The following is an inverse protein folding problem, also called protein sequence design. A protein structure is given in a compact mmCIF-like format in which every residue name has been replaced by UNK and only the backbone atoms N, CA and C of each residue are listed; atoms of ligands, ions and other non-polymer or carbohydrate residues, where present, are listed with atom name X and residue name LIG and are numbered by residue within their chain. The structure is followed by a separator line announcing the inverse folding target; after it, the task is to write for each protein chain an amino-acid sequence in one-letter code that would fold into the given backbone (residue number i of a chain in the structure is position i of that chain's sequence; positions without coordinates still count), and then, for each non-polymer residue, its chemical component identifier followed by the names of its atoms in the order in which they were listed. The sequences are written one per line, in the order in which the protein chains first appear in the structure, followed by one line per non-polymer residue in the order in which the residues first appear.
data_IF_689768529777
#
_entry.id   IF_689768529777
#
_cell.length_a   1.000
_cell.length_b   1.000
_cell.length_c   1.000
_cell.angle_alpha   90.00
_cell.angle_beta   90.00
_cell.angle_gamma   90.00
#
_symmetry.space_group_name_H-M   'P 1'
#
loop_
_entity.id
_entity.type
_entity.pdbx_description
1 polymer ?
#
# COMPACT_ATOMS: atom_id res chain seq x y z
N UNK A 1 -21.45 -4.46 -14.57
CA UNK A 1 -22.29 -4.11 -13.67
C UNK A 1 -21.20 -3.72 -12.29
N UNK A 2 -22.04 -3.13 -11.17
CA UNK A 2 -21.24 -2.75 -9.81
C UNK A 2 -20.64 -1.25 -10.05
N UNK A 3 -19.30 -1.58 -9.19
CA UNK A 3 -18.12 -0.27 -9.63
C UNK A 3 -18.00 0.44 -11.10
N UNK A 4 -18.20 -0.11 -12.05
CA UNK A 4 -18.02 0.34 -13.29
C UNK A 4 -19.34 0.91 -13.47
N UNK A 5 -20.58 0.58 -13.42
CA UNK A 5 -21.67 1.75 -13.54
C UNK A 5 -21.77 2.80 -12.35
N UNK A 6 -21.59 2.92 -10.95
CA UNK A 6 -20.87 4.00 -10.43
C UNK A 6 -19.86 5.00 -11.09
N UNK A 7 -18.96 4.53 -11.07
CA UNK A 7 -17.57 5.12 -11.70
C UNK A 7 -18.11 6.24 -12.82
N UNK A 8 -18.80 4.89 -13.81
CA UNK A 8 -19.32 5.62 -14.96
C UNK A 8 -20.41 7.24 -14.32
N UNK A 9 -21.17 7.05 -13.76
CA UNK A 9 -22.32 7.82 -13.27
C UNK A 9 -21.08 8.91 -12.67
N UNK A 10 -20.28 8.59 -11.99
CA UNK A 10 -19.12 9.76 -10.79
C UNK A 10 -18.30 10.02 -12.68
N UNK A 11 -18.39 9.95 -14.07
CA UNK A 11 -17.60 10.72 -14.76
C UNK A 11 -15.98 10.14 -14.64
N UNK A 12 -16.14 9.17 -14.11
CA UNK A 12 -14.83 8.00 -13.98
C UNK A 12 -14.09 7.36 -14.94
N UNK A 13 -13.12 7.11 -15.63
CA UNK A 13 -12.81 6.17 -16.58
C UNK A 13 -13.02 5.15 -16.27
N UNK A 14 -13.71 3.99 -16.66
CA UNK A 14 -13.88 2.46 -16.13
C UNK A 14 -12.62 1.79 -16.64
N UNK A 15 -11.36 1.38 -15.97
CA UNK A 15 -10.91 0.23 -16.18
C UNK A 15 -11.23 -1.38 -16.61
N UNK A 16 -12.26 -1.68 -15.48
CA UNK A 16 -12.28 -3.13 -15.98
C UNK A 16 -14.16 -3.04 -15.80
N UNK A 17 -14.68 -4.06 -16.80
CA UNK A 17 -15.78 -4.68 -16.99
C UNK A 17 -16.52 -5.39 -15.99
N UNK A 18 -16.79 -5.57 -14.97
CA UNK A 18 -17.48 -6.98 -14.21
C UNK A 18 -19.26 -7.32 -15.42
N UNK A 19 -19.22 -8.50 -16.05
CA UNK A 19 -19.90 -8.54 -16.41
C UNK A 19 -20.83 -9.97 -15.74
N UNK A 20 -22.25 -9.54 -15.93
CA UNK A 20 -23.23 -10.98 -15.31
C UNK A 20 -24.21 -11.16 -15.77
N UNK A 21 -24.46 -12.45 -16.34
CA UNK A 21 -25.40 -13.24 -17.23
C UNK A 21 -26.24 -14.34 -16.58
N UNK A 22 -27.34 -14.66 -16.98
CA UNK A 22 -28.00 -16.22 -16.78
C UNK A 22 -27.34 -17.75 -16.98
N UNK A 23 -26.11 -17.29 -18.21
CA UNK A 23 -25.61 -18.09 -18.60
C UNK A 23 -24.41 -18.91 -17.50
N UNK A 24 -24.68 -20.43 -17.58
CA UNK A 24 -24.12 -20.55 -16.47
C UNK A 24 -22.48 -20.95 -17.28
N UNK A 25 -21.36 -21.10 -16.32
CA UNK A 25 -19.65 -21.42 -16.31
C UNK A 25 -19.43 -22.01 -17.86
N UNK A 26 -20.19 -23.80 -17.72
CA UNK A 26 -20.42 -24.58 -19.01
C UNK A 26 -20.70 -23.49 -20.10
N UNK A 27 -21.98 -22.97 -20.34
CA UNK A 27 -22.28 -22.63 -21.32
C UNK A 27 -21.90 -21.45 -21.76
N UNK A 28 -21.01 -20.22 -20.38
CA UNK A 28 -20.14 -19.53 -20.87
C UNK A 28 -18.96 -20.12 -22.09
N UNK A 29 -18.44 -21.47 -21.44
CA UNK A 29 -17.04 -21.77 -22.50
C UNK A 29 -17.36 -22.65 -23.49
N UNK A 30 -18.67 -22.74 -23.85
CA UNK A 30 -18.82 -23.45 -25.34
C UNK A 30 -19.15 -22.30 -26.23
N UNK A 31 -19.96 -20.86 -25.62
CA UNK A 31 -20.04 -19.67 -26.53
C UNK A 31 -19.06 -19.21 -26.74
N UNK A 32 -17.64 -19.21 -25.80
CA UNK A 32 -16.69 -18.21 -26.23
C UNK A 32 -15.02 -19.50 -25.93
N UNK A 33 -14.69 -19.56 -27.57
CA UNK A 33 -13.55 -20.06 -27.25
C UNK A 33 -12.02 -19.70 -26.59
N UNK A 34 -12.17 -18.63 -26.26
CA UNK A 34 -11.21 -18.51 -25.08
C UNK A 34 -11.36 -18.29 -24.10
N UNK A 35 -11.37 -19.00 -22.93
CA UNK A 35 -11.93 -18.66 -21.69
C UNK A 35 -10.72 -19.30 -20.65
N UNK A 36 -10.38 -18.68 -19.13
CA UNK A 36 -9.91 -18.93 -18.48
C UNK A 36 -10.52 -19.21 -17.22
N UNK A 37 -10.58 -20.52 -16.17
CA UNK A 37 -11.09 -20.69 -14.94
C UNK A 37 -10.25 -19.68 -13.97
N UNK A 38 -11.19 -18.72 -13.66
CA UNK A 38 -10.57 -17.51 -12.48
C UNK A 38 -11.69 -17.91 -11.22
N UNK A 39 -12.99 -18.49 -11.13
CA UNK A 39 -13.77 -18.78 -9.69
C UNK A 39 -14.65 -19.42 -10.45
N UNK A 40 -15.03 -20.77 -10.81
CA UNK A 40 -16.14 -21.35 -12.01
C UNK A 40 -17.08 -22.09 -10.11
N UNK A 41 -16.47 -22.54 -9.13
CA UNK A 41 -16.98 -23.06 -8.37
C UNK A 41 -17.28 -21.66 -7.02
N UNK A 42 -17.45 -20.23 -8.07
CA UNK A 42 -18.57 -19.32 -7.58
C UNK A 42 -19.21 -18.75 -8.90
N UNK A 43 -19.30 -19.50 -9.79
CA UNK A 43 -19.73 -18.80 -11.22
C UNK A 43 -19.08 -18.08 -12.28
N UNK A 44 -17.92 -17.63 -11.72
CA UNK A 44 -17.05 -17.06 -12.22
C UNK A 44 -15.94 -17.28 -13.43
N UNK A 45 -16.44 -16.72 -15.12
CA UNK A 45 -15.32 -17.64 -15.81
C UNK A 45 -14.63 -16.27 -16.30
N UNK A 46 -13.71 -16.48 -16.67
CA UNK A 46 -12.90 -15.00 -17.34
C UNK A 46 -12.84 -14.97 -18.89
N UNK A 47 -13.17 -14.42 -19.46
CA UNK A 47 -13.22 -14.52 -21.45
C UNK A 47 -12.36 -13.59 -22.28
N UNK A 48 -11.58 -13.96 -22.85
CA UNK A 48 -10.51 -13.31 -23.67
C UNK A 48 -10.97 -12.65 -25.03
N UNK A 49 -11.37 -11.85 -25.00
CA UNK A 49 -11.76 -10.56 -26.04
C UNK A 49 -10.53 -10.84 -26.94
N UNK A 50 -11.40 -10.32 -28.57
CA UNK A 50 -10.15 -10.51 -29.64
C UNK A 50 -9.27 -9.79 -29.28
N UNK A 51 -9.20 -8.29 -28.43
CA UNK A 51 -8.24 -7.70 -28.62
C UNK A 51 -7.06 -8.01 -27.52
N UNK A 52 -7.71 -9.02 -27.05
CA UNK A 52 -7.04 -9.87 -25.47
C UNK A 52 -6.97 -9.32 -24.02
N UNK A 53 -8.25 -8.25 -24.49
CA UNK A 53 -8.89 -7.83 -23.02
C UNK A 53 -8.86 -9.34 -22.38
N UNK A 54 -9.03 -9.14 -20.96
CA UNK A 54 -9.69 -10.16 -20.00
C UNK A 54 -10.82 -9.36 -19.33
N UNK A 55 -12.50 -10.36 -19.58
CA UNK A 55 -13.45 -9.95 -18.89
C UNK A 55 -13.99 -10.82 -18.13
N UNK A 56 -14.36 -10.61 -17.05
CA UNK A 56 -14.64 -11.16 -15.78
C UNK A 56 -16.43 -11.35 -15.89
N UNK A 57 -16.62 -12.39 -16.34
CA UNK A 57 -17.82 -13.20 -16.33
C UNK A 57 -19.00 -13.88 -15.74
N UNK A 58 -19.46 -13.73 -14.77
CA UNK A 58 -20.35 -14.20 -13.84
C UNK A 58 -21.72 -14.33 -13.75
N UNK A 59 -21.87 -15.72 -13.55
CA UNK A 59 -23.15 -16.18 -13.51
C UNK A 59 -24.45 -15.45 -12.19
N UNK A 60 -25.48 -15.08 -12.69
CA UNK A 60 -26.03 -14.38 -11.47
C UNK A 60 -26.12 -15.83 -10.48
N UNK A 61 -26.29 -15.15 -8.74
CA UNK A 61 -25.97 -15.58 -7.90
C UNK A 61 -26.51 -14.95 -6.59
N UNK A 62 -27.27 -16.31 -5.95
CA UNK A 62 -27.67 -15.41 -4.59
C UNK A 62 -26.98 -16.49 -3.34
N UNK A 63 -26.63 -15.77 -2.29
CA UNK A 63 -26.00 -17.02 -1.15
C UNK A 63 -26.93 -17.00 -0.31
N UNK A 64 -26.80 -18.15 -0.23
CA UNK A 64 -27.81 -19.37 0.57
C UNK A 64 -27.54 -19.57 1.73
N UNK A 65 -26.27 -20.39 2.20
CA UNK A 65 -25.88 -19.92 3.71
C UNK A 65 -24.22 -19.22 3.63
N UNK A 66 -24.53 -18.97 5.04
CA UNK A 66 -23.32 -18.83 5.50
C UNK A 66 -22.23 -19.22 6.65
N UNK A 67 -22.35 -20.17 6.58
CA UNK A 67 -21.16 -20.78 7.34
C UNK A 67 -20.17 -20.43 7.23
N UNK A 68 -19.28 -20.18 8.39
CA UNK A 68 -18.03 -19.56 7.98
C UNK A 68 -17.00 -19.59 6.66
N UNK A 69 -16.63 -18.68 5.80
CA UNK A 69 -15.72 -18.07 5.15
C UNK A 69 -16.25 -18.54 3.74
N UNK A 70 -17.35 -19.45 3.66
CA UNK A 70 -17.59 -19.91 2.06
C UNK A 70 -19.23 -19.66 1.96
N UNK A 71 -19.87 -18.48 1.22
CA UNK A 71 -21.03 -18.43 0.83
C UNK A 71 -21.10 -19.76 -0.10
N UNK A 72 -21.99 -20.07 0.27
CA UNK A 72 -22.91 -21.67 -0.96
C UNK A 72 -23.46 -20.59 -1.55
N UNK A 73 -23.14 -20.41 -2.73
CA UNK A 73 -23.79 -19.66 -3.84
C UNK A 73 -24.84 -20.50 -4.73
N UNK A 74 -25.98 -20.62 -4.72
CA UNK A 74 -27.10 -20.49 -5.92
C UNK A 74 -27.09 -20.10 -7.14
N UNK A 75 -27.46 -20.12 -8.36
CA UNK A 75 -27.33 -19.71 -9.29
C UNK A 75 -28.51 -18.78 -9.44
N UNK A 76 -29.25 -17.95 -9.24
CA UNK A 76 -30.21 -16.81 -9.76
C UNK A 76 -30.47 -16.85 -11.04
N UNK A 77 -31.44 -16.67 -11.06
CA UNK A 77 -32.50 -16.26 -12.56
C UNK A 77 -32.91 -14.91 -12.55
N UNK A 78 -32.48 -14.01 -11.61
CA UNK A 78 -32.70 -12.94 -11.79
C UNK A 78 -31.42 -11.64 -11.50
N UNK A 79 -31.12 -10.70 -12.19
CA UNK A 79 -30.16 -10.10 -12.15
C UNK A 79 -30.67 -9.17 -10.25
N UNK A 80 -32.13 -9.20 -10.18
CA UNK A 80 -32.34 -8.16 -8.65
C UNK A 80 -31.51 -9.11 -7.13
N UNK A 81 -31.42 -10.49 -7.75
CA UNK A 81 -31.44 -11.68 -6.72
C UNK A 81 -29.40 -11.11 -6.10
N UNK A 82 -28.70 -11.34 -7.30
CA UNK A 82 -27.43 -10.95 -7.79
C UNK A 82 -26.76 -9.00 -7.00
N UNK A 83 -27.68 -8.30 -7.32
CA UNK A 83 -27.53 -7.05 -6.94
C UNK A 83 -27.89 -7.17 -5.41
N UNK A 84 -29.13 -7.62 -4.94
CA UNK A 84 -29.42 -7.40 -3.48
C UNK A 84 -28.13 -8.21 -2.57
N UNK A 85 -27.60 -9.18 -2.90
CA UNK A 85 -26.20 -9.53 -2.35
C UNK A 85 -24.83 -8.67 -2.44
N UNK A 86 -24.86 -7.74 -2.89
CA UNK A 86 -23.91 -6.57 -2.82
C UNK A 86 -23.84 -5.71 -1.50
N UNK A 87 -22.42 -4.95 -1.61
CA UNK A 87 -22.14 -4.58 -0.11
C UNK A 87 -22.92 -3.38 0.08
N UNK A 88 -23.25 -2.55 -1.27
CA UNK A 88 -23.44 -1.04 -0.83
C UNK A 88 -24.41 -0.82 -1.88
N UNK A 89 -25.20 0.09 -2.26
CA UNK A 89 -26.36 0.53 -2.75
C UNK A 89 -25.88 1.10 -4.29
N UNK A 90 -24.70 1.90 -3.79
CA UNK A 90 -24.07 2.02 -4.92
C UNK A 90 -23.68 1.44 -5.84
N UNK A 91 -23.23 0.02 -5.39
CA UNK A 91 -22.46 -0.87 -6.39
C UNK A 91 -23.59 -1.94 -6.81
N UNK A 92 -24.73 -1.38 -6.43
CA UNK A 92 -25.86 -2.37 -6.80
C UNK A 92 -26.50 -2.12 -7.49
N UNK A 93 -25.93 -1.55 -8.78
CA UNK A 93 -26.92 -1.33 -10.19
C UNK A 93 -25.82 -1.95 -11.06
N UNK A 94 -26.65 -2.31 -12.24
CA UNK A 94 -26.59 -2.42 -13.23
C UNK A 94 -27.06 -2.08 -15.28
N UNK A 95 -25.86 -2.09 -15.76
CA UNK A 95 -26.64 -1.39 -17.14
C UNK A 95 -27.07 -2.69 -18.10
N UNK A 96 -27.87 -2.74 -19.02
CA UNK A 96 -27.97 -3.72 -20.04
C UNK A 96 -27.56 -3.15 -21.61
N UNK A 97 -26.51 -3.59 -21.46
CA UNK A 97 -26.17 -3.28 -22.88
C UNK A 97 -27.11 -3.55 -24.61
N UNK A 98 -27.88 -4.24 -24.26
CA UNK A 98 -28.77 -4.59 -25.30
C UNK A 98 -29.97 -3.63 -25.61
N UNK A 99 -30.84 -3.49 -24.22
CA UNK A 99 -31.51 -1.74 -24.44
C UNK A 99 -31.06 -0.70 -23.96
N UNK A 100 -29.59 -0.43 -23.83
CA UNK A 100 -29.58 0.56 -22.84
C UNK A 100 -29.88 0.98 -21.41
N UNK A 101 -30.54 0.45 -20.65
CA UNK A 101 -31.43 0.76 -19.62
C UNK A 101 -30.06 0.16 -18.81
N UNK A 102 -30.00 1.29 -17.40
CA UNK A 102 -29.73 1.05 -16.33
C UNK A 102 -30.67 0.45 -15.10
N UNK A 103 -30.58 -0.33 -14.73
CA UNK A 103 -31.35 -1.47 -13.60
C UNK A 103 -30.57 -0.60 -11.93
N UNK A 104 -31.65 -0.05 -11.46
CA UNK A 104 -31.26 0.26 -10.09
C UNK A 104 -32.39 0.26 -8.93
N UNK A 105 -32.50 -0.97 -8.51
CA UNK A 105 -33.46 -1.65 -7.71
C UNK A 105 -33.45 -1.39 -6.31
N UNK A 106 -32.13 -0.36 -5.87
CA UNK A 106 -31.67 -0.35 -4.50
C UNK A 106 -31.83 1.58 -4.70
N UNK A 107 -31.89 2.00 -5.60
CA UNK A 107 -31.95 3.81 -5.30
C UNK A 107 -30.23 3.99 -5.23
N UNK A 108 -29.52 3.22 -5.67
CA UNK A 108 -27.79 3.43 -5.44
C UNK A 108 -27.74 5.01 -6.04
N UNK A 109 -28.35 5.14 -7.27
CA UNK A 109 -27.96 6.28 -7.93
C UNK A 109 -28.61 7.93 -7.13
N UNK A 110 -29.71 7.68 -6.59
CA UNK A 110 -30.28 8.20 -5.49
C UNK A 110 -29.52 8.66 -4.13
N UNK A 111 -29.50 7.64 -3.67
CA UNK A 111 -27.92 7.48 -2.64
C UNK A 111 -26.58 8.26 -3.00
N UNK A 112 -25.68 8.44 -3.85
CA UNK A 112 -24.69 9.05 -4.76
C UNK A 112 -25.11 10.71 -4.80
N UNK A 113 -25.80 11.09 -5.28
CA UNK A 113 -26.47 12.05 -5.57
C UNK A 113 -26.66 12.58 -4.20
N UNK A 114 -26.93 11.97 -3.17
CA UNK A 114 -27.14 12.64 -1.56
C UNK A 114 -25.78 12.60 -1.09
N UNK A 115 -24.95 12.08 -1.46
CA UNK A 115 -23.73 11.76 -1.16
C UNK A 115 -23.76 10.58 0.13
N UNK A 116 -24.53 9.63 0.12
CA UNK A 116 -24.60 8.69 1.53
C UNK A 116 -24.34 7.62 0.67
N UNK A 117 -23.44 6.83 2.01
CA UNK A 117 -22.97 5.71 1.62
C UNK A 117 -24.07 4.54 2.65
N UNK A 118 -24.80 3.50 1.67
CA UNK A 118 -26.04 2.72 2.65
C UNK A 118 -25.74 1.85 1.74
N UNK A 119 -26.22 0.72 3.12
CA UNK A 119 -26.21 -1.27 2.73
C UNK A 119 -27.44 -1.32 1.86
N UNK A 120 -27.42 -1.97 1.21
CA UNK A 120 -28.46 -3.36 -0.01
C UNK A 120 -29.38 -3.46 0.86
N UNK A 121 -29.18 -3.79 1.94
CA UNK A 121 -30.23 -4.75 3.36
C UNK A 121 -29.60 -4.55 4.54
N UNK A 122 -30.21 -4.66 5.45
CA UNK A 122 -29.88 -4.43 6.78
C UNK A 122 -28.53 -4.18 7.39
N UNK A 123 -27.80 -3.34 7.38
CA UNK A 123 -26.50 -3.11 7.99
C UNK A 123 -25.97 -4.09 8.92
N UNK A 124 -26.95 -4.77 9.68
CA UNK A 124 -26.31 -5.52 10.79
C UNK A 124 -25.85 -6.98 10.53
N UNK A 125 -27.19 -7.38 9.58
CA UNK A 125 -26.88 -8.59 8.32
C UNK A 125 -25.30 -8.85 7.74
N UNK A 126 -25.62 -7.54 6.74
CA UNK A 126 -24.43 -7.57 5.79
C UNK A 126 -22.88 -7.47 6.44
N UNK A 127 -22.94 -7.20 7.68
CA UNK A 127 -22.02 -6.83 8.45
C UNK A 127 -21.30 -8.19 8.86
N UNK A 128 -22.52 -8.97 10.14
CA UNK A 128 -22.35 -10.37 10.36
C UNK A 128 -21.87 -11.30 8.94
N UNK A 129 -22.56 -10.97 7.90
CA UNK A 129 -22.23 -12.27 6.94
C UNK A 129 -20.93 -12.23 6.26
N UNK A 130 -20.16 -10.82 6.21
CA UNK A 130 -19.11 -11.06 5.88
C UNK A 130 -18.46 -9.36 6.63
N UNK A 131 -17.39 -9.15 7.95
CA UNK A 131 -16.81 -8.13 8.48
C UNK A 131 -16.00 -7.50 7.30
N UNK A 132 -15.63 -8.10 5.97
CA UNK A 132 -14.54 -7.16 5.38
C UNK A 132 -15.40 -5.58 5.00
N UNK A 133 -16.59 -5.78 4.85
CA UNK A 133 -17.54 -5.36 4.14
C UNK A 133 -17.50 -4.03 5.40
N UNK A 134 -17.80 -4.05 6.51
CA UNK A 134 -16.73 -3.06 7.47
C UNK A 134 -15.23 -1.81 7.25
N UNK A 135 -14.41 -2.72 6.51
CA UNK A 135 -12.89 -2.00 6.26
C UNK A 135 -13.65 -1.10 4.66
N UNK A 136 -14.60 -2.15 3.65
CA UNK A 136 -14.80 -1.51 2.12
C UNK A 136 -15.78 -0.16 2.66
N UNK A 137 -16.73 -0.42 3.61
CA UNK A 137 -17.43 0.79 3.65
C UNK A 137 -16.76 2.16 4.15
N UNK A 138 -15.92 2.21 4.84
CA UNK A 138 -14.66 2.94 5.76
C UNK A 138 -13.75 3.78 4.21
N UNK A 139 -13.46 2.96 3.69
CA UNK A 139 -12.51 2.83 2.27
C UNK A 139 -13.55 3.68 1.36
N UNK A 140 -14.74 3.38 1.09
CA UNK A 140 -15.55 3.68 0.22
C UNK A 140 -16.15 5.17 0.49
N UNK A 141 -16.27 5.19 1.56
CA UNK A 141 -17.04 6.63 2.43
C UNK A 141 -15.91 7.80 2.12
N UNK A 142 -14.57 7.47 2.58
CA UNK A 142 -13.28 8.43 2.02
C UNK A 142 -13.20 8.27 0.65
N UNK A 143 -13.02 7.64 0.00
CA UNK A 143 -12.82 7.08 -1.05
C UNK A 143 -13.24 8.41 -2.27
N UNK A 144 -15.17 8.19 -1.96
CA UNK A 144 -16.12 8.72 -2.70
C UNK A 144 -16.39 9.83 -1.92
N UNK A 145 -16.15 10.33 -1.07
CA UNK A 145 -16.35 11.52 0.01
C UNK A 145 -17.95 11.34 0.61
N UNK A 146 -18.54 10.05 0.51
CA UNK A 146 -20.04 9.93 1.34
C UNK A 146 -20.09 9.74 2.96
N UNK A 147 -20.82 9.83 3.20
CA UNK A 147 -21.31 10.15 4.84
C UNK A 147 -22.16 9.14 4.52
N UNK A 148 -21.44 8.01 5.90
CA UNK A 148 -22.39 7.17 6.65
C UNK A 148 -23.35 7.09 7.51
N UNK A 149 -24.56 6.80 6.33
CA UNK A 149 -26.15 6.32 6.58
C UNK A 149 -25.76 5.91 8.49
N UNK A 150 -26.81 6.53 9.29
CA UNK A 150 -26.97 6.22 10.72
C UNK A 150 -26.99 4.94 11.47
N UNK A 151 -27.71 4.04 10.52
CA UNK A 151 -28.34 2.66 10.66
C UNK A 151 -26.93 1.95 10.31
N UNK A 152 -26.13 2.39 9.13
CA UNK A 152 -24.92 1.57 8.55
C UNK A 152 -24.50 1.90 9.50
N UNK A 153 -23.71 2.96 10.06
CA UNK A 153 -22.96 3.58 10.94
C UNK A 153 -22.80 2.80 12.34
N UNK A 154 -23.99 2.57 12.80
CA UNK A 154 -24.29 2.04 14.48
C UNK A 154 -24.10 0.27 14.06
N UNK A 155 -24.15 0.16 13.07
CA UNK A 155 -23.97 -1.33 12.62
C UNK A 155 -23.00 -1.71 12.67
N UNK A 156 -21.68 -0.76 11.95
CA UNK A 156 -20.41 -0.59 11.98
C UNK A 156 -19.67 -0.77 13.14
N UNK A 157 -20.02 0.48 13.77
CA UNK A 157 -19.22 0.46 15.02
C UNK A 157 -19.81 -0.47 15.99
N UNK A 158 -20.75 -1.72 16.04
CA UNK A 158 -21.05 -2.64 16.44
C UNK A 158 -20.23 -3.92 16.00
N UNK A 159 -19.63 -3.90 14.55
CA UNK A 159 -18.83 -4.75 14.15
C UNK A 159 -17.25 -4.62 14.66
N UNK A 160 -16.78 -3.67 14.49
CA UNK A 160 -15.48 -3.12 15.01
C UNK A 160 -14.84 -4.54 15.80
N UNK A 161 -15.74 -4.51 17.15
CA UNK A 161 -14.48 -5.55 18.09
C UNK A 161 -14.35 -6.83 17.36
N UNK A 162 -15.67 -7.47 16.69
CA UNK A 162 -15.06 -8.35 15.56
C UNK A 162 -14.19 -8.81 14.36
N UNK A 163 -13.58 -7.73 14.06
CA UNK A 163 -12.71 -7.13 13.16
C UNK A 163 -11.12 -8.31 13.32
N UNK A 164 -11.00 -8.70 14.30
CA UNK A 164 -9.83 -9.88 14.62
C UNK A 164 -10.17 -11.00 14.02
N UNK A 165 -11.17 -11.35 13.55
CA UNK A 165 -11.74 -12.68 12.48
C UNK A 165 -11.25 -12.55 11.30
N UNK A 166 -11.04 -11.28 10.78
CA UNK A 166 -10.81 -11.34 8.92
C UNK A 166 -8.75 -11.97 9.36
N UNK A 167 -8.89 -12.78 8.10
CA UNK A 167 -7.35 -13.02 8.06
C UNK A 167 -6.48 -11.63 6.90
N UNK A 168 -5.37 -11.83 8.14
CA UNK A 168 -4.44 -10.60 7.52
C UNK A 168 -4.35 -10.29 5.70
N UNK A 169 -4.47 -11.17 5.48
CA UNK A 169 -4.42 -10.98 3.91
C UNK A 169 -5.46 -10.19 3.69
N UNK A 170 -6.75 -10.18 3.62
CA UNK A 170 -7.74 -9.11 3.61
C UNK A 170 -7.74 -7.95 4.17
N UNK A 171 -6.93 -7.72 5.00
CA UNK A 171 -7.17 -6.63 6.08
C UNK A 171 -6.15 -5.72 4.98
N UNK A 172 -4.88 -6.82 4.63
CA UNK A 172 -3.62 -6.19 3.63
C UNK A 172 -4.24 -5.32 2.14
N UNK A 173 -5.08 -6.73 2.01
CA UNK A 173 -5.82 -5.93 0.71
C UNK A 173 -6.61 -4.38 0.88
N UNK A 174 -7.69 -4.30 1.48
CA UNK A 174 -8.27 -3.46 2.20
C UNK A 174 -7.44 -2.07 2.07
N UNK A 175 -6.36 -2.31 3.07
CA UNK A 175 -5.08 -1.25 3.23
C UNK A 175 -4.92 -0.58 1.92
N UNK A 176 -4.02 -1.54 1.45
CA UNK A 176 -3.16 -1.39 -0.56
C UNK A 176 -4.55 -0.63 -1.51
N UNK A 177 -5.69 -1.09 -1.07
CA UNK A 177 -6.72 -0.75 -1.97
C UNK A 177 -7.00 0.68 -1.06
N UNK A 178 -6.86 1.68 0.25
CA UNK A 178 -7.31 2.52 0.53
C UNK A 178 -5.71 3.56 -0.54
N UNK A 179 -4.79 2.60 -0.10
CA UNK A 179 -3.43 3.32 -0.78
C UNK A 179 -3.37 3.75 -1.95
N UNK A 180 -3.65 2.74 -2.87
CA UNK A 180 -3.57 2.52 -4.69
C UNK A 180 -4.91 3.50 -4.98
N UNK A 181 -6.27 3.35 -4.84
CA UNK A 181 -7.36 3.45 -5.18
C UNK A 181 -7.76 5.01 -4.73
N UNK A 182 -7.53 5.19 -3.55
CA UNK A 182 -7.86 6.48 -3.28
C UNK A 182 -7.24 7.82 -3.39
N UNK A 183 -7.71 8.83 -4.32
CA UNK A 183 -6.67 10.46 -4.45
C UNK A 183 -6.01 10.64 -3.04
N UNK A 184 -7.23 10.81 -1.66
CA UNK A 184 -7.13 11.47 -0.78
C UNK A 184 -6.90 10.02 0.38
N UNK A 185 -6.09 8.81 0.31
CA UNK A 185 -5.97 8.14 1.57
C UNK A 185 -6.41 8.38 2.85
N UNK A 186 -6.19 9.78 3.24
CA UNK A 186 -6.45 10.64 4.33
C UNK A 186 -7.69 10.35 4.79
N UNK A 187 -8.84 10.72 4.10
CA UNK A 187 -10.32 10.55 4.14
C UNK A 187 -10.64 9.17 4.86
N UNK A 188 -10.18 8.41 4.34
CA UNK A 188 -10.74 6.84 4.87
C UNK A 188 -9.91 6.59 5.84
N UNK A 189 -8.27 6.51 6.17
CA UNK A 189 -7.58 6.38 7.47
C UNK A 189 -8.45 7.35 8.48
N UNK A 190 -8.72 8.62 8.11
CA UNK A 190 -9.55 9.31 8.88
C UNK A 190 -10.74 8.58 9.65
N UNK A 191 -11.79 8.00 8.62
CA UNK A 191 -12.86 7.30 9.27
C UNK A 191 -12.48 5.76 9.66
N UNK A 192 -11.83 5.07 9.63
CA UNK A 192 -10.88 3.95 9.96
C UNK A 192 -10.17 4.78 11.68
N UNK A 193 -9.82 5.95 11.77
CA UNK A 193 -9.79 6.53 13.34
C UNK A 193 -10.74 6.45 13.93
N UNK A 194 -11.06 7.16 13.99
CA UNK A 194 -12.67 7.79 14.20
C UNK A 194 -13.27 6.34 14.80
N UNK A 195 -13.84 5.30 14.02
CA UNK A 195 -14.22 4.20 13.90
C UNK A 195 -13.37 3.73 14.95
N UNK A 196 -12.31 3.09 15.58
CA UNK A 196 -11.52 2.25 16.60
C UNK A 196 -10.70 1.65 16.06
N UNK A 197 -11.28 1.30 14.04
CA UNK A 197 -10.56 0.56 13.25
C UNK A 197 -8.31 0.65 13.36
N UNK A 198 -8.40 1.86 13.62
CA UNK A 198 -6.89 1.49 13.70
C UNK A 198 -6.18 1.04 14.75
N UNK A 199 -6.94 1.37 16.18
CA UNK A 199 -6.48 0.85 17.12
C UNK A 199 -6.37 -0.84 17.29
N UNK A 200 -8.03 -1.29 16.26
CA UNK A 200 -8.04 -2.47 16.62
C UNK A 200 -7.27 -3.42 15.67
N UNK A 201 -6.95 -2.93 14.36
CA UNK A 201 -6.09 -3.78 13.25
C UNK A 201 -4.60 -3.53 13.13
N UNK A 202 -4.31 -2.43 13.18
CA UNK A 202 -2.71 -1.55 13.61
C UNK A 202 -2.41 -1.15 14.77
N UNK A 203 -2.55 -2.10 16.04
CA UNK A 203 -2.45 -1.42 17.12
C UNK A 203 -0.40 -0.81 17.14
N UNK A 204 0.31 -0.88 15.77
CA UNK A 204 1.55 -0.30 15.98
C UNK A 204 1.16 1.20 15.74
N UNK A 205 0.96 1.77 15.01
CA UNK A 205 0.17 3.12 14.83
C UNK A 205 -0.07 3.65 15.99
N UNK A 206 -0.70 3.12 17.00
CA UNK A 206 -1.00 3.88 18.41
C UNK A 206 -0.23 3.59 19.52
N UNK A 207 0.97 2.87 19.07
CA UNK A 207 1.81 2.38 20.26
C UNK A 207 0.63 1.68 21.44
N UNK A 208 -0.16 1.13 20.68
CA UNK A 208 -1.22 -0.07 22.08
C UNK A 208 -2.25 0.95 23.09
N UNK A 209 -1.65 2.85 22.75
CA UNK A 209 -3.09 3.58 23.19
C UNK A 209 -3.83 3.34 22.71
N UNK A 210 -4.93 3.00 23.37
CA UNK A 210 -6.72 3.13 23.11
C UNK A 210 -7.27 4.17 22.95
N UNK A 211 -6.60 5.04 24.18
CA UNK A 211 -7.00 6.31 23.62
C UNK A 211 -6.21 7.18 23.08
N UNK A 212 -5.84 6.65 21.69
CA UNK A 212 -5.07 7.89 20.51
C UNK A 212 -5.78 8.43 20.56
N UNK A 213 -5.61 9.72 21.01
CA UNK A 213 -5.97 11.06 20.29
C UNK A 213 -5.90 11.30 18.49
N UNK A 214 -6.61 10.56 17.66
CA UNK A 214 -6.30 10.60 16.41
C UNK A 214 -5.60 12.10 16.53
N UNK A 215 -6.31 13.16 16.70
CA UNK A 215 -5.63 14.43 16.35
C UNK A 215 -4.39 15.24 17.24
N UNK A 216 -3.53 13.76 17.96
CA UNK A 216 -2.14 14.38 17.99
C UNK A 216 -1.48 14.44 16.52
N UNK A 217 -0.56 15.29 16.46
CA UNK A 217 0.04 15.83 15.03
C UNK A 217 0.78 14.86 13.97
N UNK A 218 1.21 13.97 14.73
CA UNK A 218 2.10 13.02 13.78
C UNK A 218 1.58 11.81 12.75
N UNK A 219 0.00 11.14 13.70
CA UNK A 219 -0.76 9.92 12.27
C UNK A 219 -1.26 11.15 11.34
N UNK A 220 -2.13 12.08 11.89
CA UNK A 220 -2.64 13.05 10.93
C UNK A 220 -1.82 13.44 9.63
N UNK A 221 -0.47 13.88 10.49
CA UNK A 221 0.35 14.98 9.74
C UNK A 221 0.61 13.40 8.34
N UNK A 222 0.88 12.80 8.95
CA UNK A 222 1.31 11.18 7.83
C UNK A 222 0.01 10.98 7.13
N UNK A 223 -1.00 10.93 7.50
CA UNK A 223 -2.53 10.54 6.25
C UNK A 223 -2.31 11.78 5.56
N UNK A 224 -2.30 13.01 5.67
CA UNK A 224 -2.25 14.30 4.79
C UNK A 224 -0.88 14.21 3.90
N UNK A 225 0.12 13.50 4.30
CA UNK A 225 1.18 13.24 3.55
C UNK A 225 1.42 12.23 2.47
N UNK A 226 0.32 11.29 2.93
CA UNK A 226 0.05 10.41 1.79
C UNK A 226 -0.67 10.61 0.56
N UNK A 227 -1.89 11.89 0.47
CA UNK A 227 -2.26 12.60 -0.31
C UNK A 227 -1.13 12.95 -1.11
N UNK A 228 -0.02 13.12 -0.61
CA UNK A 228 0.74 14.10 -1.80
C UNK A 228 1.17 13.31 -2.24
N UNK A 229 1.58 11.98 -2.14
CA UNK A 229 2.40 11.09 -2.73
C UNK A 229 1.60 10.18 -3.61
N UNK A 230 1.67 10.55 -5.20
CA UNK A 230 1.04 9.41 -5.94
C UNK A 230 0.72 8.40 -6.10
N UNK A 231 -0.85 8.08 -6.38
CA UNK A 231 -1.42 6.71 -6.40
C UNK A 231 -0.75 5.27 -6.64
N UNK A 232 0.17 5.62 -7.98
CA UNK A 232 1.02 4.85 -8.31
C UNK A 232 1.75 3.95 -7.66
N UNK A 233 2.25 4.63 -6.35
CA UNK A 233 3.10 4.07 -5.70
C UNK A 233 2.32 4.19 -3.76
N UNK A 234 2.06 2.71 -4.00
CA UNK A 234 0.73 2.55 -2.51
C UNK A 234 2.11 2.15 -1.45
N UNK A 235 3.08 1.36 -1.94
CA UNK A 235 4.22 1.18 -0.62
C UNK A 235 4.80 2.31 -0.40
N UNK A 236 5.19 3.12 -1.27
CA UNK A 236 5.74 4.38 -0.71
C UNK A 236 4.65 5.30 0.36
N UNK A 237 3.14 5.36 0.23
CA UNK A 237 1.99 5.76 1.03
C UNK A 237 1.90 5.22 2.19
N UNK A 238 2.21 3.89 2.28
CA UNK A 238 2.28 2.58 3.25
C UNK A 238 4.01 3.33 4.06
N UNK A 239 4.67 2.67 3.37
CA UNK A 239 6.14 4.19 4.30
C UNK A 239 5.72 5.01 4.54
N UNK A 240 5.37 5.97 4.11
CA UNK A 240 4.64 7.80 4.68
C UNK A 240 3.75 7.21 6.04
N UNK A 241 2.76 6.61 5.81
CA UNK A 241 1.89 6.39 6.95
C UNK A 241 2.95 5.24 8.59
N UNK A 242 3.44 4.79 8.28
CA UNK A 242 4.26 4.09 8.93
C UNK A 242 5.44 4.71 9.53
N UNK A 243 5.74 5.80 9.19
CA UNK A 243 6.64 6.93 9.31
C UNK A 243 5.97 7.34 10.59
N UNK A 244 4.68 7.67 11.03
CA UNK A 244 4.42 8.46 11.95
C UNK A 244 4.74 7.66 13.35
N UNK A 245 4.96 6.26 13.77
CA UNK A 245 5.82 5.22 14.77
C UNK A 245 6.63 6.11 15.16
N UNK A 246 7.62 6.82 14.44
CA UNK A 246 8.44 7.98 14.85
C UNK A 246 8.47 9.11 15.62
N UNK A 247 7.10 9.75 15.66
CA UNK A 247 6.34 10.52 16.20
C UNK A 247 6.50 10.57 17.66
N UNK A 248 5.91 9.47 18.08
CA UNK A 248 5.38 8.62 19.50
C UNK A 248 6.16 8.97 20.50
N UNK A 249 7.90 9.14 20.74
CA UNK A 249 8.26 9.02 21.65
C UNK A 249 9.76 9.03 21.40
N UNK A 250 10.84 8.83 22.63
CA UNK A 250 12.56 8.75 22.49
C UNK A 250 12.69 6.79 22.51
N UNK A 251 11.95 6.83 21.33
CA UNK A 251 12.39 5.66 20.50
C UNK A 251 13.21 5.22 19.60
N UNK A 252 14.18 4.50 20.36
CA UNK A 252 14.98 3.61 19.45
C UNK A 252 15.13 3.56 18.21
N UNK A 253 15.72 3.99 17.20
CA UNK A 253 15.31 3.65 15.58
C UNK A 253 15.61 2.25 15.47
N UNK A 254 15.86 1.47 16.45
CA UNK A 254 15.99 -0.21 16.04
C UNK A 254 14.28 -0.73 16.83
N UNK A 255 13.54 0.19 17.58
CA UNK A 255 12.49 -0.17 17.93
C UNK A 255 11.61 -0.51 16.48
N UNK A 256 11.22 1.24 16.03
CA UNK A 256 10.95 1.13 15.36
C UNK A 256 10.58 0.42 13.70
N UNK A 257 12.01 -0.08 13.82
CA UNK A 257 12.63 -1.26 12.76
C UNK A 257 11.41 -2.41 12.93
N UNK A 258 12.27 -3.06 14.06
CA UNK A 258 11.26 -3.65 14.53
C UNK A 258 9.67 -3.97 14.47
N UNK A 259 8.90 -2.87 15.04
CA UNK A 259 7.59 -2.51 14.58
C UNK A 259 7.00 -2.41 13.52
N UNK A 260 7.68 -1.80 12.13
CA UNK A 260 7.13 -1.69 10.67
C UNK A 260 7.43 -3.48 10.34
N UNK A 261 8.41 -3.91 10.79
CA UNK A 261 8.82 -5.50 10.11
C UNK A 261 7.62 -6.05 10.88
N UNK A 262 7.48 -6.18 12.16
CA UNK A 262 6.12 -6.78 13.21
C UNK A 262 4.61 -7.38 12.07
N UNK A 263 4.28 -5.60 11.82
CA UNK A 263 3.17 -5.57 11.27
C UNK A 263 3.21 -5.73 9.89
N UNK A 264 4.57 -5.92 9.01
CA UNK A 264 4.14 -6.09 7.95
C UNK A 264 4.09 -7.66 7.75
N UNK A 265 4.66 -8.22 8.36
CA UNK A 265 4.93 -9.78 8.41
C UNK A 265 3.44 -10.26 8.97
N UNK A 266 2.95 -9.82 10.35
CA UNK A 266 1.84 -10.14 10.50
C UNK A 266 0.72 -9.89 9.53
N UNK A 267 0.54 -9.10 8.69
CA UNK A 267 -0.15 -8.35 7.57
C UNK A 267 0.15 -9.56 5.97
N UNK A 268 1.19 -10.02 6.14
CA UNK A 268 1.55 -10.88 4.83
C UNK A 268 2.01 -10.29 3.81
N UNK A 269 2.95 -9.53 3.93
CA UNK A 269 3.47 -8.93 3.09
C UNK A 269 4.79 -9.30 2.96
N UNK A 270 4.73 -9.06 1.46
CA UNK A 270 6.18 -10.16 0.59
C UNK A 270 7.34 -9.87 2.07
N UNK A 271 8.41 -10.65 1.68
CA UNK A 271 9.75 -10.01 2.34
C UNK A 271 10.52 -9.05 1.11
N UNK A 272 10.15 -8.88 0.41
CA UNK A 272 11.00 -7.72 -0.86
C UNK A 272 10.31 -6.69 -0.35
N UNK A 273 9.17 -6.24 -0.19
CA UNK A 273 8.48 -5.00 -0.09
C UNK A 273 8.48 -4.26 1.69
N UNK A 274 8.50 -6.13 1.81
CA UNK A 274 8.81 -5.62 3.78
C UNK A 274 9.87 -4.79 4.04
N UNK A 275 11.04 -5.91 3.48
CA UNK A 275 12.76 -5.18 3.34
C UNK A 275 13.01 -3.57 2.87
N UNK A 276 11.98 -3.26 1.88
CA UNK A 276 11.81 -2.34 1.32
C UNK A 276 11.06 -0.85 1.98
N UNK A 277 10.11 -1.50 2.63
CA UNK A 277 9.56 -0.03 3.53
C UNK A 277 10.21 -0.18 4.48
N UNK A 278 10.96 -1.24 5.28
CA UNK A 278 11.58 -0.55 6.58
C UNK A 278 12.84 0.00 6.12
N UNK A 279 13.55 -0.29 4.82
CA UNK A 279 14.55 1.05 4.35
C UNK A 279 14.04 2.07 4.20
N UNK A 280 13.09 2.27 3.89
CA UNK A 280 12.54 3.84 3.09
C UNK A 280 12.31 4.43 4.73
N UNK A 281 11.18 3.70 5.47
CA UNK A 281 10.48 4.50 7.16
C UNK A 281 12.39 4.80 7.82
N UNK A 282 12.90 3.53 7.70
CA UNK A 282 14.26 4.00 8.75
C UNK A 282 15.26 5.32 7.82
N UNK A 283 15.40 4.96 6.48
CA UNK A 283 15.95 6.05 6.24
C UNK A 283 15.73 7.74 5.99
N UNK A 284 14.12 7.64 6.05
CA UNK A 284 13.29 9.02 6.38
C UNK A 284 13.48 9.34 7.71
N UNK A 285 14.05 8.74 8.76
CA UNK A 285 13.55 8.72 10.56
C UNK A 285 15.11 8.92 10.93
N UNK A 286 16.46 8.54 10.04
CA UNK A 286 17.30 8.65 10.82
C UNK A 286 17.75 10.33 10.10
N UNK A 287 18.79 10.76 11.31
CA UNK A 287 19.29 11.92 11.05
C UNK A 287 19.78 12.33 9.92
N UNK A 288 19.23 13.16 8.96
CA UNK A 288 19.64 13.77 7.77
C UNK A 288 21.13 14.11 7.48
N UNK A 289 22.12 13.75 6.96
CA UNK A 289 23.15 14.15 6.39
C UNK A 289 23.61 15.47 6.44
N UNK A 290 24.24 16.35 6.97
CA UNK A 290 24.78 18.03 6.84
C UNK A 290 24.90 18.46 5.83
N UNK A 291 25.48 19.11 5.15
CA UNK A 291 26.20 19.49 3.49
C UNK A 291 27.40 19.15 3.52
N UNK A 292 27.90 18.19 4.34
CA UNK A 292 28.79 17.94 4.07
C UNK A 292 29.26 16.19 2.82
N UNK A 293 29.88 16.34 1.92
CA UNK A 293 29.65 15.17 1.01
C UNK A 293 29.93 13.64 1.13
N UNK A 294 30.77 13.71 2.41
CA UNK A 294 31.17 12.47 2.73
C UNK A 294 30.10 12.06 3.85
N UNK A 295 29.84 12.89 4.83
CA UNK A 295 28.19 12.19 5.12
C UNK A 295 26.69 11.83 4.60
N UNK A 296 26.80 12.56 3.52
CA UNK A 296 25.99 12.27 2.70
C UNK A 296 26.28 11.14 1.86
N UNK A 297 27.69 10.42 1.17
CA UNK A 297 27.94 9.52 0.88
C UNK A 297 27.32 8.03 1.65
N UNK A 298 27.97 8.03 2.97
CA UNK A 298 27.89 7.21 3.98
C UNK A 298 26.21 7.01 4.13
N UNK A 299 25.29 8.00 4.45
CA UNK A 299 24.13 8.13 4.38
C UNK A 299 23.46 7.21 3.24
N UNK A 300 24.14 7.44 2.17
CA UNK A 300 23.32 7.58 0.56
C UNK A 300 23.43 5.49 0.72
N UNK A 301 24.56 5.27 1.19
CA UNK A 301 24.94 3.75 1.66
C UNK A 301 24.33 3.14 2.62
N UNK A 302 23.92 3.78 3.47
CA UNK A 302 23.44 3.07 4.84
C UNK A 302 21.21 3.03 4.39
N UNK A 303 21.31 4.12 3.97
CA UNK A 303 19.89 3.59 3.22
C UNK A 303 19.28 2.87 2.21
N UNK A 304 20.65 3.03 1.17
CA UNK A 304 20.37 2.33 -0.20
C UNK A 304 20.00 4.12 -1.45
N UNK A 305 20.81 4.02 -1.78
CA UNK A 305 21.27 4.68 -3.23
C UNK A 305 19.80 4.68 -4.23
N UNK A 306 19.64 3.69 -3.98
CA UNK A 306 17.99 3.63 -4.89
C UNK A 306 17.08 4.02 -4.47
N UNK A 307 17.07 3.84 -3.01
CA UNK A 307 15.64 4.17 -2.10
C UNK A 307 15.32 6.27 -1.88
N UNK A 308 16.94 6.67 -2.40
CA UNK A 308 16.99 8.19 -2.14
C UNK A 308 15.81 8.93 -2.95
N UNK A 309 15.43 8.76 -3.98
CA UNK A 309 13.90 9.55 -5.08
C UNK A 309 12.97 8.99 -4.02
N UNK A 310 12.58 8.12 -2.94
CA UNK A 310 11.54 7.49 -2.35
C UNK A 310 11.48 8.70 -1.14
N UNK A 311 12.67 8.70 -0.92
CA UNK A 311 12.67 9.82 0.82
C UNK A 311 12.54 11.07 0.19
N UNK A 312 13.22 11.30 -0.91
CA UNK A 312 13.18 12.97 -1.42
C UNK A 312 11.24 12.87 -1.32
N UNK A 313 11.21 12.58 -2.09
CA UNK A 313 9.58 12.56 -2.19
C UNK A 313 8.18 12.44 -1.12
N UNK A 314 9.15 11.74 0.00
CA UNK A 314 8.07 12.24 1.68
C UNK A 314 8.75 12.97 2.15
N UNK A 315 10.08 13.56 2.02
CA UNK A 315 10.41 14.88 2.41
C UNK A 315 9.83 15.89 2.08
N UNK A 316 9.39 16.10 0.41
CA UNK A 316 8.18 16.67 -0.39
C UNK A 316 7.14 16.75 0.18
N UNK A 317 6.75 15.22 0.73
CA UNK A 317 5.05 15.75 0.89
C UNK A 317 5.21 16.44 2.36
N UNK A 318 5.66 16.10 3.43
CA UNK A 318 5.84 16.74 4.57
C UNK A 318 5.87 17.93 4.54
N UNK A 319 6.72 18.39 3.59
CA UNK A 319 7.60 20.06 3.96
C UNK A 319 5.88 20.51 3.10
N UNK A 320 5.38 20.18 2.35
CA UNK A 320 3.78 20.51 2.18
C UNK A 320 2.75 20.55 2.88
N UNK A 321 2.53 19.18 3.71
CA UNK A 321 1.78 19.35 4.66
C UNK A 321 2.01 20.03 6.25
N UNK A 322 3.54 20.61 6.47
CA UNK A 322 3.70 21.44 6.98
C UNK A 322 3.24 22.89 7.38
N UNK A 323 3.13 23.46 5.78
CA UNK A 323 2.63 24.70 5.18
C UNK A 323 3.56 25.40 4.39
N UNK A 324 3.36 25.94 3.36
CA UNK A 324 3.21 27.06 2.69
C UNK A 324 3.53 28.06 3.20
N UNK A 325 3.90 28.23 4.32
CA UNK A 325 4.18 29.29 5.66
C UNK A 325 5.62 29.24 5.73
N UNK A 326 6.23 28.24 5.91
CA UNK A 326 7.45 28.85 5.78
C UNK A 326 8.60 28.53 4.76
N UNK A 327 8.66 29.73 4.07
CA UNK A 327 10.03 29.50 2.67
C UNK A 327 11.42 28.95 3.03
N UNK A 328 11.46 29.45 4.49
CA UNK A 328 12.79 28.58 5.17
C UNK A 328 12.09 26.92 5.48
N UNK A 329 11.67 26.15 5.45
CA UNK A 329 11.33 24.71 5.32
C UNK A 329 11.55 24.32 3.76
N UNK A 330 11.02 24.69 3.52
CA UNK A 330 10.81 23.85 1.68
C UNK A 330 12.03 24.71 1.29
N UNK A 331 12.54 25.30 1.18
CA UNK A 331 14.06 26.02 0.74
C UNK A 331 14.83 25.12 1.53
N UNK A 332 15.09 24.18 2.53
CA UNK A 332 15.73 23.84 3.47
C UNK A 332 16.17 22.20 2.65
N UNK A 333 14.70 21.68 2.57
CA UNK A 333 14.81 20.40 1.90
C UNK A 333 14.83 20.45 0.54
N UNK A 334 14.90 21.76 -0.17
CA UNK A 334 14.72 21.44 -1.99
C UNK A 334 16.81 21.94 -1.79
N UNK A 335 17.41 22.47 -1.24
CA UNK A 335 18.51 22.65 -0.98
C UNK A 335 19.01 21.57 -0.87
N UNK A 336 18.45 20.80 0.34
CA UNK A 336 18.98 18.83 0.67
C UNK A 336 19.38 18.39 -0.30
N UNK A 337 18.05 18.44 -1.12
CA UNK A 337 17.80 17.60 -2.39
C UNK A 337 18.84 17.89 -3.21
N UNK A 338 18.99 19.17 -3.37
CA UNK A 338 19.90 19.90 -4.88
C UNK A 338 21.75 19.36 -4.32
N UNK A 339 22.19 19.22 -2.98
CA UNK A 339 23.10 18.99 -2.47
C UNK A 339 23.45 17.75 -3.02
N UNK A 340 22.82 16.63 -2.43
CA UNK A 340 22.83 15.30 -2.70
C UNK A 340 22.96 15.08 -4.23
N UNK A 341 21.69 15.35 -4.87
CA UNK A 341 21.96 15.19 -6.41
C UNK A 341 23.57 15.52 -6.78
N UNK A 342 23.98 16.62 -6.45
CA UNK A 342 25.06 17.47 -6.75
C UNK A 342 26.42 15.98 -6.54
N UNK A 343 26.10 15.81 -5.31
CA UNK A 343 26.87 14.60 -5.06
C UNK A 343 27.02 13.32 -5.91
N UNK A 344 25.72 12.93 -5.89
CA UNK A 344 25.35 11.66 -7.35
C UNK A 344 25.36 11.93 -8.14
N UNK A 345 26.05 13.26 -8.44
CA UNK A 345 26.28 13.62 -10.10
C UNK A 345 28.35 13.57 -10.34
N UNK A 346 28.65 13.04 -9.47
CA UNK A 346 29.56 12.88 -9.55
C UNK A 346 29.99 10.88 -9.43
N UNK A 347 28.63 10.42 -9.68
CA UNK A 347 29.05 9.04 -9.51
C UNK A 347 30.02 8.44 -8.61
N UNK A 348 29.86 8.80 -7.37
CA UNK A 348 30.63 8.05 -5.80
C UNK A 348 30.72 6.59 -6.34
N UNK A 349 31.78 5.76 -5.59
CA UNK A 349 31.26 4.67 -5.21
C UNK A 349 30.47 4.77 -4.00
N UNK A 350 29.02 3.92 -4.06
CA UNK A 350 28.28 3.84 -2.60
C UNK A 350 27.84 2.93 -2.03
N UNK A 351 28.04 1.57 -3.10
CA UNK A 351 28.05 -0.03 -3.00
C UNK A 351 29.20 -0.67 -3.05
N UNK A 352 29.28 -2.02 -2.96
CA UNK A 352 30.37 -3.10 -3.24
C UNK A 352 30.72 -3.22 -4.79
N UNK A 353 29.31 -2.51 -5.26
CA UNK A 353 29.89 -3.15 -6.63
C UNK A 353 30.43 -1.95 -7.60
N UNK A 354 30.47 -1.35 -6.79
CA UNK A 354 31.39 0.44 -7.35
C UNK A 354 32.52 0.08 -6.70
N UNK A 355 33.31 -0.64 -6.10
CA UNK A 355 34.50 -0.99 -5.56
C UNK A 355 35.54 -1.15 -6.90
N UNK A 356 36.20 -0.95 -7.11
CA UNK A 356 37.69 -0.96 -8.05
C UNK A 356 38.08 -2.21 -7.92
N UNK A 357 37.95 -3.00 -7.02
CA UNK A 357 38.34 -4.53 -6.56
C UNK A 357 37.05 -5.08 -6.20
N UNK A 358 37.29 -6.31 -6.72
CA UNK A 358 36.13 -7.47 -6.07
C UNK A 358 36.47 -8.63 -5.43
N UNK A 359 35.51 -9.70 -5.19
CA UNK A 359 35.82 -10.99 -4.30
C UNK A 359 37.27 -11.57 -5.19
N UNK A 360 37.25 -11.69 -6.48
CA UNK A 360 38.10 -12.62 -7.20
C UNK A 360 39.26 -12.24 -6.89
N UNK A 361 39.59 -10.81 -6.85
CA UNK A 361 40.80 -9.63 -6.86
C UNK A 361 41.48 -10.01 -5.38
N UNK A 362 40.54 -10.05 -4.26
CA UNK A 362 41.18 -10.12 -3.17
C UNK A 362 41.65 -11.90 -3.04
N UNK A 363 41.00 -12.88 -3.62
CA UNK A 363 41.78 -14.21 -3.69
C UNK A 363 42.68 -14.20 -4.54
N UNK A 364 42.45 -13.67 -5.43
CA UNK A 364 44.39 -13.68 -6.40
C UNK A 364 45.03 -13.08 -5.42
N UNK A 365 45.13 -12.03 -4.55
CA UNK A 365 45.78 -11.94 -3.69
C UNK A 365 46.35 -12.61 -2.54
N UNK A 366 45.44 -13.84 -2.17
CA UNK A 366 46.21 -14.58 -1.71
C UNK A 366 45.48 -14.51 -0.26
N UNK A 367 44.06 -13.85 -0.05
CA UNK A 367 42.68 -14.08 0.92
C UNK A 367 42.16 -14.87 0.48
N UNK A 368 41.44 -15.40 1.90
CA UNK A 368 41.39 -17.01 2.61
C UNK A 368 39.81 -16.58 1.88
N UNK A 369 39.09 -17.51 0.84
CA UNK A 369 37.76 -16.84 1.13
C UNK A 369 36.93 -17.59 2.10
N UNK A 370 35.69 -16.73 2.45
CA UNK A 370 35.06 -16.98 3.01
C UNK A 370 34.23 -15.69 3.62
N UNK A 371 33.26 -15.41 4.64
CA UNK A 371 32.95 -14.12 5.32
C UNK A 371 33.79 -13.11 5.86
N UNK A 372 35.03 -13.72 5.27
CA UNK A 372 36.37 -12.46 6.57
C UNK A 372 36.14 -11.63 4.56
N UNK A 373 35.97 -11.91 3.78
CA UNK A 373 36.24 -11.71 3.01
C UNK A 373 35.51 -10.59 2.29
N UNK A 374 34.20 -10.89 2.88
CA UNK A 374 33.23 -9.78 2.61
C UNK A 374 33.37 -8.69 3.72
N UNK A 375 33.81 -9.21 5.19
CA UNK A 375 33.98 -8.09 6.19
C UNK A 375 35.67 -7.30 5.33
N UNK A 376 36.36 -7.46 4.58
CA UNK A 376 37.05 -6.89 4.08
C UNK A 376 36.69 -6.05 3.22
N UNK A 377 36.21 -6.16 1.81
CA UNK A 377 35.11 -4.96 1.15
C UNK A 377 34.65 -4.16 1.58
N UNK A 378 33.27 -4.67 2.90
CA UNK A 378 33.06 -3.65 3.52
C UNK A 378 33.96 -2.52 4.54
N UNK A 379 34.94 -3.01 4.84
CA UNK A 379 35.79 -1.86 5.63
C UNK A 379 36.41 -0.97 3.88
N UNK A 380 36.81 -1.54 3.09
CA UNK A 380 37.39 -1.04 2.43
C UNK A 380 36.22 0.16 1.27
N UNK A 381 35.12 -0.56 1.26
CA UNK A 381 34.02 0.76 1.13
C UNK A 381 33.80 1.84 2.10
N UNK A 382 33.78 1.42 3.38
CA UNK A 382 33.08 2.49 4.68
C UNK A 382 35.01 3.52 4.13
N UNK A 383 36.08 2.95 3.97
CA UNK A 383 37.10 4.26 3.74
C UNK A 383 36.83 4.51 2.00
N UNK A 384 36.49 4.55 1.55
CA UNK A 384 36.04 4.81 -0.02
C UNK A 384 34.75 5.74 0.22
N UNK A 385 33.92 5.54 1.16
CA UNK A 385 32.96 6.25 1.49
C UNK A 385 33.30 7.65 1.86
N UNK A 386 34.18 7.64 2.85
CA UNK A 386 34.95 8.81 3.29
C UNK A 386 36.05 9.33 1.88
N UNK A 387 36.94 8.34 1.32
CA UNK A 387 37.62 9.33 0.55
C UNK A 387 37.62 8.81 -0.78
N UNK A 388 36.47 9.34 -1.87
CA UNK A 388 36.47 8.81 -3.17
C UNK A 388 37.74 8.42 -3.81
N UNK A 389 38.16 8.92 -3.95
CA UNK A 389 39.82 9.07 -4.32
C UNK A 389 40.57 7.49 -4.10
N UNK A 390 40.38 7.19 -3.12
CA UNK A 390 40.80 5.82 -2.88
C UNK A 390 40.39 4.31 -3.68
N UNK A 391 38.90 4.73 -4.39
CA UNK A 391 38.77 3.54 -5.46
C UNK A 391 39.40 3.57 -6.63
N UNK A 392 40.77 2.71 -6.40
CA UNK A 392 41.38 2.35 -7.68
C UNK A 392 42.67 1.07 -7.10
N UNK A 393 42.00 0.40 -7.94
CA UNK A 393 42.83 -0.84 -8.09
C UNK A 393 44.07 -1.05 -6.86
N UNK A 394 44.83 -0.07 -7.52
CA UNK A 394 46.43 -0.37 -7.01
C UNK A 394 45.90 -0.02 -5.47
N UNK A 395 45.36 0.91 -4.86
CA UNK A 395 45.09 1.27 -3.98
C UNK A 395 44.23 0.80 -2.41
N UNK A 396 43.29 -0.17 -3.53
CA UNK A 396 42.40 -0.94 -2.86
C UNK A 396 43.02 -2.35 -2.32
N UNK A 397 43.90 -2.75 -3.34
CA UNK A 397 44.89 -4.26 -3.34
C UNK A 397 45.45 -3.82 -1.98
N UNK A 398 46.28 -2.47 -1.80
CA UNK A 398 46.94 -2.23 -0.72
C UNK A 398 46.34 -2.02 0.67
N UNK A 399 45.70 -1.28 0.55
CA UNK A 399 44.59 -1.26 1.50
C UNK A 399 44.01 -3.07 2.50
N UNK A 400 43.52 -3.83 1.12
CA UNK A 400 43.03 -5.00 1.73
C UNK A 400 43.88 -5.91 2.17
N UNK A 401 45.32 -5.87 1.41
CA UNK A 401 46.45 -6.37 2.44
C UNK A 401 47.18 -5.86 4.00
N UNK A 402 46.55 -4.79 4.39
CA UNK A 402 46.93 -4.16 5.43
C UNK A 402 45.23 -4.47 6.29
N UNK A 403 44.44 -4.70 5.90
CA UNK A 403 43.16 -4.62 6.16
C UNK A 403 43.16 -6.77 6.82
N UNK A 404 43.48 -7.36 6.01
CA UNK A 404 43.51 -8.89 6.05
C UNK A 404 44.71 -9.10 7.09
N UNK A 405 45.94 -8.16 7.08
CA UNK A 405 46.58 -8.79 8.36
C UNK A 405 46.50 -8.31 9.67
N UNK A 406 45.18 -7.89 9.94
CA UNK A 406 44.31 -7.46 11.22
C UNK A 406 44.01 -8.32 11.64
N UNK A 407 42.85 -9.02 10.89
CA UNK A 407 41.63 -9.83 10.87
C UNK A 407 42.33 -11.41 10.80
#
# INVERSE_FOLDING_TARGET
MGGAIRDTILGKSVEDWDLATLATPEQIKRIFPRTVPIGIEHGTVGVIGNDGTLYEVTTFRKDIEHFERHAVVEFSRSIEEDLARRDFTLNAMAWNPGTGVILDPFEGRKHLEAKLLKTVRSAKDRFSEDLLRVLRALRFAGQFDLEIEEATSDALLRAVPRLHQLSSERIQEEMMKILSKAKMPSRALNHYGISGVIAKLYPELCNGNTNFDLQKSGFIRSTLACDEINMDRPLLRLAVLLSSMGSHGNGDLKNIRSLVENMMQRLRFSKADTKRTVRIVWGFLQENPGRNPQECRCWLNGIGPDLFNDICRMWIAYARVDGSGASKQWGDVLSRIRFIRKVLQSHPPLTLDDLAVDGNDLQELGLQPGPTLGAILQELLAKVLMDPDLNNFERLTHLAKEVGKRK
#
